data_IF_582156491914
#
_entry.id   IF_582156491914
#
_cell.length_a   1.000
_cell.length_b   1.000
_cell.length_c   1.000
_cell.angle_alpha   90.00
_cell.angle_beta   90.00
_cell.angle_gamma   90.00
#
_symmetry.space_group_name_H-M   'P 1'
#
loop_
_entity.id
_entity.type
_entity.pdbx_description
1 polymer ?
#
# COMPACT_ATOMS: atom_id res chain seq x y z
N UNK A 1 -4.27 -10.24 -25.78
CA UNK A 1 -4.15 -10.15 -24.75
C UNK A 1 -3.65 -8.81 -24.02
N UNK A 2 -4.12 -8.30 -24.00
CA UNK A 2 -4.53 -6.78 -23.51
C UNK A 2 -3.87 -6.63 -21.69
N UNK A 3 -2.51 -6.38 -22.35
CA UNK A 3 -1.96 -5.74 -20.77
C UNK A 3 -2.68 -4.58 -20.07
N UNK A 4 -3.43 -4.62 -19.23
CA UNK A 4 -3.95 -3.38 -18.35
C UNK A 4 -2.92 -2.62 -17.84
N UNK A 5 -2.24 -1.61 -18.12
CA UNK A 5 -1.10 -0.87 -17.67
C UNK A 5 -1.98 -0.94 -15.92
N UNK A 6 -1.20 -1.03 -14.90
CA UNK A 6 -1.50 -0.97 -13.93
C UNK A 6 -0.93 0.48 -13.58
N UNK A 7 -2.25 1.21 -13.75
CA UNK A 7 -1.92 2.11 -12.93
C UNK A 7 -1.47 2.16 -11.24
N UNK A 8 -0.98 2.81 -10.49
CA UNK A 8 -0.50 3.11 -9.03
C UNK A 8 -1.96 3.53 -8.71
N UNK A 9 -2.55 2.75 -7.60
CA UNK A 9 -3.95 3.45 -6.99
C UNK A 9 -5.41 3.06 -7.90
N UNK A 10 -4.85 2.58 -9.26
CA UNK A 10 -6.39 2.58 -9.24
C UNK A 10 -6.11 0.82 -9.44
N UNK A 11 -7.63 0.21 -9.32
CA UNK A 11 -7.98 -1.00 -9.43
C UNK A 11 -9.37 -0.91 -10.06
N UNK A 12 -9.41 -1.50 -11.25
CA UNK A 12 -10.74 -1.42 -11.98
C UNK A 12 -11.26 -2.55 -11.83
N UNK A 13 -12.61 -2.49 -11.59
CA UNK A 13 -13.34 -3.24 -11.28
C UNK A 13 -13.59 -4.86 -12.28
N UNK A 14 -13.62 -6.00 -11.95
CA UNK A 14 -13.17 -7.09 -12.86
C UNK A 14 -14.37 -8.11 -12.53
N UNK A 15 -15.52 -8.96 -13.05
CA UNK A 15 -16.09 -9.86 -13.03
C UNK A 15 -15.42 -10.97 -12.43
N UNK A 16 -16.30 -11.52 -11.57
CA UNK A 16 -16.18 -12.50 -10.30
C UNK A 16 -15.24 -12.00 -9.29
N UNK A 17 -15.49 -10.75 -8.51
CA UNK A 17 -14.44 -10.58 -7.63
C UNK A 17 -15.52 -11.17 -6.51
N UNK A 18 -14.91 -10.90 -5.13
CA UNK A 18 -15.60 -11.90 -3.96
C UNK A 18 -17.10 -10.92 -3.57
N UNK A 19 -17.38 -9.30 -4.26
CA UNK A 19 -18.62 -8.49 -3.83
C UNK A 19 -19.56 -8.90 -4.90
N UNK A 20 -19.22 -9.29 -5.82
CA UNK A 20 -20.08 -10.22 -7.35
C UNK A 20 -20.92 -11.60 -6.11
N UNK A 21 -20.60 -12.19 -5.30
CA UNK A 21 -20.80 -13.24 -4.78
C UNK A 21 -21.98 -13.10 -4.47
N UNK A 22 -22.86 -14.04 -4.68
CA UNK A 22 -24.31 -13.63 -3.70
C UNK A 22 -23.77 -15.04 -2.48
N UNK A 23 -23.18 -14.97 -1.38
CA UNK A 23 -22.88 -15.57 -0.48
C UNK A 23 -24.41 -15.27 0.57
N UNK A 24 -24.55 -16.56 1.17
CA UNK A 24 -25.48 -16.23 2.05
C UNK A 24 -24.79 -15.02 3.82
N UNK A 25 -23.66 -14.48 3.35
CA UNK A 25 -23.46 -13.69 3.98
C UNK A 25 -23.62 -12.24 3.43
N UNK A 26 -23.16 -12.12 2.36
CA UNK A 26 -23.19 -11.12 1.52
C UNK A 26 -24.89 -10.76 1.37
N UNK A 27 -25.99 -11.51 1.15
CA UNK A 27 -27.10 -11.11 0.69
C UNK A 27 -27.67 -10.69 2.12
N UNK A 28 -27.11 -11.16 3.37
CA UNK A 28 -28.07 -10.62 4.70
C UNK A 28 -27.35 -9.49 4.81
N UNK A 29 -25.88 -9.17 4.86
CA UNK A 29 -25.61 -7.97 5.57
C UNK A 29 -24.55 -7.11 4.70
N UNK A 30 -24.67 -7.53 3.04
CA UNK A 30 -23.97 -6.22 2.24
C UNK A 30 -21.95 -7.26 2.46
N UNK A 31 -21.50 -6.99 0.82
CA UNK A 31 -20.41 -7.53 1.36
C UNK A 31 -19.17 -6.53 2.40
N UNK A 32 -18.91 -6.52 2.73
CA UNK A 32 -17.63 -6.35 3.61
C UNK A 32 -16.14 -7.10 3.28
N UNK A 33 -15.39 -5.65 2.89
CA UNK A 33 -13.80 -6.22 2.62
C UNK A 33 -13.21 -6.66 4.24
N UNK A 34 -12.91 -7.58 4.05
CA UNK A 34 -12.32 -7.87 5.71
C UNK A 34 -11.08 -7.88 5.46
N UNK A 35 -10.62 -7.46 4.37
CA UNK A 35 -8.73 -8.00 4.01
C UNK A 35 -8.24 -6.69 4.31
N UNK A 36 -8.46 -5.75 4.70
CA UNK A 36 -7.71 -4.26 5.44
C UNK A 36 -8.28 -3.84 6.81
N UNK A 37 -8.81 -4.61 7.41
CA UNK A 37 -9.03 -3.98 8.91
C UNK A 37 -7.87 -4.12 9.24
N UNK A 38 -7.11 -2.98 9.05
CA UNK A 38 -6.22 -2.96 9.91
C UNK A 38 -6.10 -2.36 11.58
N UNK A 39 -5.82 -3.25 12.60
CA UNK A 39 -6.39 -3.44 13.89
C UNK A 39 -5.74 -2.15 14.38
N UNK A 40 -6.70 -1.13 14.90
CA UNK A 40 -6.41 0.35 15.13
C UNK A 40 -6.28 1.27 13.97
N UNK A 41 -6.76 1.02 13.11
CA UNK A 41 -7.18 2.31 11.92
C UNK A 41 -7.28 3.56 12.49
N UNK A 42 -8.34 3.68 13.65
CA UNK A 42 -8.28 5.08 14.04
C UNK A 42 -7.56 5.70 15.07
N UNK A 43 -6.53 4.68 15.33
CA UNK A 43 -5.43 5.23 16.54
C UNK A 43 -4.54 6.09 15.65
N UNK A 44 -4.16 7.18 15.97
CA UNK A 44 -3.03 8.32 15.55
C UNK A 44 -1.76 7.15 15.69
N UNK A 45 -1.09 7.26 14.63
CA UNK A 45 0.27 6.83 14.32
C UNK A 45 1.33 7.81 15.09
N UNK A 46 1.16 8.62 15.51
CA UNK A 46 1.87 9.36 17.11
C UNK A 46 1.77 8.68 17.66
N UNK A 47 0.99 8.09 18.43
CA UNK A 47 1.06 7.60 19.65
C UNK A 47 2.02 6.17 19.32
N UNK A 48 2.20 5.67 18.00
CA UNK A 48 2.94 4.36 17.89
C UNK A 48 4.57 5.00 17.68
N UNK A 49 4.57 5.94 17.33
CA UNK A 49 6.06 6.44 16.65
C UNK A 49 6.74 7.85 17.04
N UNK A 50 5.91 7.73 18.12
CA UNK A 50 6.45 9.78 18.86
C UNK A 50 7.86 8.88 19.68
N UNK A 51 9.02 8.01 19.92
CA UNK A 51 10.07 8.32 20.41
C UNK A 51 11.05 7.25 18.60
N UNK A 52 10.74 7.09 17.96
CA UNK A 52 11.33 6.66 16.90
C UNK A 52 11.52 7.74 16.14
N UNK A 53 11.51 8.50 15.46
CA UNK A 53 12.04 9.38 14.69
C UNK A 53 13.12 10.52 15.59
N UNK A 54 12.92 10.21 16.96
CA UNK A 54 13.99 11.08 17.68
C UNK A 54 15.31 10.64 17.96
N UNK A 55 15.52 9.23 17.83
CA UNK A 55 16.70 8.36 17.66
C UNK A 55 17.52 8.72 16.27
N UNK A 56 18.57 9.40 16.40
CA UNK A 56 19.62 9.76 15.27
C UNK A 56 20.11 8.98 14.48
N UNK A 57 20.07 7.79 14.77
CA UNK A 57 20.82 6.85 14.43
C UNK A 57 19.43 6.23 13.30
N UNK A 58 18.41 6.17 13.64
CA UNK A 58 17.19 5.76 12.40
C UNK A 58 17.28 6.84 11.71
N UNK A 59 16.85 7.99 12.13
CA UNK A 59 16.94 8.99 11.18
C UNK A 59 18.32 9.05 9.92
N UNK A 60 19.15 8.47 10.27
CA UNK A 60 20.66 8.57 10.02
C UNK A 60 20.08 7.10 8.65
N UNK A 61 19.72 6.00 9.30
CA UNK A 61 19.75 5.09 8.43
C UNK A 61 18.72 5.35 7.55
N UNK A 62 17.20 6.01 7.77
CA UNK A 62 16.58 6.42 6.79
C UNK A 62 16.57 7.44 5.11
N UNK A 63 17.89 8.08 6.11
CA UNK A 63 18.09 8.87 4.86
C UNK A 63 19.15 7.98 3.81
N UNK A 64 19.79 7.24 4.74
CA UNK A 64 20.98 5.99 3.97
C UNK A 64 20.42 5.49 2.76
N UNK A 65 18.83 5.06 3.38
CA UNK A 65 18.38 4.60 2.31
C UNK A 65 17.62 5.16 1.38
N UNK A 66 16.80 6.32 1.30
CA UNK A 66 16.20 7.19 0.62
C UNK A 66 17.45 7.75 -0.53
N UNK A 67 18.43 7.79 -0.17
CA UNK A 67 19.48 7.96 -0.98
C UNK A 67 19.96 7.28 -2.14
N UNK A 68 19.51 5.60 -1.67
CA UNK A 68 19.94 4.93 -2.43
C UNK A 68 18.67 4.51 -3.45
N UNK A 69 17.39 4.62 -2.54
CA UNK A 69 16.12 4.51 -3.73
C UNK A 69 16.37 5.45 -5.35
N UNK A 70 16.84 7.04 -4.64
CA UNK A 70 17.26 7.87 -5.60
C UNK A 70 17.77 8.08 -6.84
N UNK A 71 18.95 7.10 -6.01
CA UNK A 71 20.22 6.54 -6.93
C UNK A 71 19.69 5.21 -7.77
N UNK A 72 18.87 4.51 -7.68
CA UNK A 72 18.59 3.30 -8.20
C UNK A 72 17.51 3.41 -9.27
N UNK A 73 16.57 4.45 -9.01
CA UNK A 73 15.67 5.26 -9.81
C UNK A 73 16.26 6.17 -10.86
N UNK A 74 17.12 6.87 -10.85
CA UNK A 74 18.57 7.89 -11.41
C UNK A 74 19.02 6.68 -12.57
N UNK A 75 19.58 5.70 -12.11
CA UNK A 75 20.20 4.62 -12.97
C UNK A 75 19.39 3.91 -13.66
N UNK A 76 17.69 3.64 -13.15
CA UNK A 76 16.97 2.76 -13.99
C UNK A 76 16.11 3.60 -15.16
N UNK A 77 16.09 4.55 -14.89
CA UNK A 77 15.82 5.55 -15.75
C UNK A 77 16.49 5.88 -16.81
N UNK A 78 18.21 5.77 -16.81
CA UNK A 78 18.88 5.85 -17.55
C UNK A 78 19.09 4.64 -18.71
N UNK A 79 18.48 3.57 -18.10
CA UNK A 79 18.69 2.47 -18.85
C UNK A 79 17.43 2.54 -20.00
N UNK A 80 16.32 2.80 -19.57
CA UNK A 80 15.08 2.98 -20.20
C UNK A 80 14.78 4.11 -21.33
N UNK A 81 16.15 4.93 -21.71
CA UNK A 81 16.63 6.00 -22.48
C UNK A 81 17.06 5.71 -23.58
#
# INVERSE_FOLDING_TARGET
>A
MEQAERYFGVFSQKPGQDEDRMTQSNVKTGYIDESIIVQNETISAQGMLVDKPQDPKKEHDLGVFMVKVLKKRQESSKIIG
#
